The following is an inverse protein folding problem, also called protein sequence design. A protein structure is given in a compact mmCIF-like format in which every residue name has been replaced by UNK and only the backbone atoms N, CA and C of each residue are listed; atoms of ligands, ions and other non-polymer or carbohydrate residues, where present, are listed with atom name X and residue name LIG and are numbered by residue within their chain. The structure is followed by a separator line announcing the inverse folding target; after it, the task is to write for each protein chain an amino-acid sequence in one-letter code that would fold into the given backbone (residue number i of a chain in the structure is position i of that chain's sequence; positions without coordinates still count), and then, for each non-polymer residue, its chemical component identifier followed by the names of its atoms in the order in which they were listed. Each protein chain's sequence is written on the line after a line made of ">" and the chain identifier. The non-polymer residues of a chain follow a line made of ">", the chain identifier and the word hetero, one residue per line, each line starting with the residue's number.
data_IF_909335232322
#
_entry.id   IF_909335232322
#
_cell.length_a   1.000
_cell.length_b   1.000
_cell.length_c   1.000
_cell.angle_alpha   90.00
_cell.angle_beta   90.00
_cell.angle_gamma   90.00
#
_symmetry.space_group_name_H-M   'P 1'
#
loop_
_entity.id
_entity.type
_entity.pdbx_description
1 polymer ?
#
# COMPACT_ATOMS: atom_id res chain seq x y z
N UNK A 1 3.20 13.71 -2.31
CA UNK A 1 2.34 13.31 -2.69
C UNK A 1 1.70 14.02 -3.70
N UNK A 2 1.60 13.20 -5.10
CA UNK A 2 1.22 14.14 -6.59
C UNK A 2 -0.01 14.37 -6.72
N UNK A 3 -0.95 15.01 -5.58
CA UNK A 3 -2.01 16.16 -5.30
C UNK A 3 -3.02 14.16 -4.73
N UNK A 4 -2.72 13.46 -5.10
CA UNK A 4 -3.85 11.90 -4.53
C UNK A 4 -3.78 12.52 -3.48
N UNK A 5 -5.30 12.55 -3.01
CA UNK A 5 -6.36 12.55 -1.45
C UNK A 5 -5.01 11.32 -0.92
N UNK A 6 -5.32 11.46 0.59
CA UNK A 6 -4.81 10.18 1.24
C UNK A 6 -5.38 8.52 1.32
N UNK A 7 -6.94 8.89 1.17
CA UNK A 7 -7.70 8.04 0.78
C UNK A 7 -7.69 7.00 -0.67
N UNK A 8 -6.56 8.00 -1.73
CA UNK A 8 -6.10 7.49 -3.22
C UNK A 8 -5.14 6.24 -2.81
N UNK A 9 -4.83 5.90 -1.97
CA UNK A 9 -3.52 4.89 -1.52
C UNK A 9 -4.13 3.94 -0.38
N UNK A 10 -4.38 2.58 -0.69
CA UNK A 10 -4.37 1.26 0.01
C UNK A 10 -3.11 0.44 0.00
N UNK A 11 -2.59 0.60 1.44
CA UNK A 11 -1.63 -0.24 1.68
C UNK A 11 -1.96 -1.92 2.57
N UNK A 12 -1.86 -2.92 2.04
CA UNK A 12 -2.05 -3.90 2.69
C UNK A 12 -0.93 -4.76 2.86
N UNK A 13 -0.46 -5.39 4.27
CA UNK A 13 0.44 -6.29 4.79
C UNK A 13 -0.21 -7.87 4.90
N UNK A 14 0.47 -8.53 4.07
CA UNK A 14 0.39 -9.93 4.51
C UNK A 14 1.99 -10.85 4.49
N UNK A 15 1.79 -11.81 5.20
CA UNK A 15 2.66 -12.99 5.17
C UNK A 15 2.89 -13.19 7.05
N UNK A 16 3.80 -14.18 7.27
CA UNK A 16 3.89 -14.57 8.60
C UNK A 16 4.64 -13.39 9.31
N UNK A 17 4.49 -13.23 10.46
CA UNK A 17 5.51 -11.88 11.36
C UNK A 17 6.16 -12.69 12.65
N UNK A 18 7.01 -13.98 11.72
CA UNK A 18 7.92 -14.42 12.71
C UNK A 18 9.25 -14.78 12.39
N UNK A 19 10.34 -14.15 13.23
CA UNK A 19 11.65 -13.94 12.83
C UNK A 19 11.83 -14.54 11.52
N UNK A 20 13.02 -14.36 10.65
CA UNK A 20 12.92 -15.34 9.31
C UNK A 20 12.30 -15.33 8.33
N UNK A 21 10.82 -14.97 8.61
CA UNK A 21 9.74 -15.00 7.96
C UNK A 21 9.68 -13.96 6.76
N UNK A 22 8.67 -14.39 5.68
CA UNK A 22 8.82 -12.91 4.56
C UNK A 22 7.51 -11.92 4.73
N UNK A 23 7.88 -10.93 4.91
CA UNK A 23 6.08 -10.25 4.96
C UNK A 23 6.37 -9.39 3.57
N UNK A 24 5.35 -9.09 3.32
CA UNK A 24 4.83 -8.40 1.71
C UNK A 24 3.99 -7.16 2.02
N UNK A 25 4.34 -6.19 1.23
CA UNK A 25 3.90 -4.74 1.34
C UNK A 25 3.10 -4.18 0.31
N UNK A 26 1.72 -4.49 -0.26
CA UNK A 26 1.34 -4.28 -1.39
C UNK A 26 0.67 -2.95 -1.30
N UNK A 27 0.93 -1.53 -2.35
CA UNK A 27 0.65 -0.51 -2.02
C UNK A 27 -0.52 -0.55 -3.55
N UNK A 28 -1.54 0.02 -3.37
CA UNK A 28 -2.16 0.28 -4.71
C UNK A 28 -2.91 2.03 -4.42
N UNK A 29 -2.35 1.87 -5.32
CA UNK A 29 -3.43 3.78 -6.12
C UNK A 29 -4.37 3.25 -6.89
N UNK A 30 -5.19 3.87 -6.44
CA UNK A 30 -6.49 3.88 -7.25
C UNK A 30 -6.77 6.03 -7.11
N UNK A 31 -6.98 6.18 -8.64
CA UNK A 31 -7.35 6.99 -9.47
C UNK A 31 -8.41 7.32 -10.17
N UNK A 32 -9.55 7.71 -9.04
CA UNK A 32 -10.85 8.00 -9.87
C UNK A 32 -10.96 8.91 -11.27
N UNK A 33 -12.04 8.50 -11.99
CA UNK A 33 -12.13 8.93 -12.99
C UNK A 33 -12.88 10.51 -12.71
N UNK A 34 -12.22 11.71 -13.38
CA UNK A 34 -12.61 12.54 -12.87
C UNK A 34 -14.22 13.21 -14.67
N UNK A 35 -15.45 13.65 -14.04
CA UNK A 35 -16.47 13.89 -14.60
C UNK A 35 -16.08 15.47 -15.31
N UNK A 36 -15.78 15.44 -16.58
CA UNK A 36 -15.39 17.02 -17.09
C UNK A 36 -16.88 17.26 -17.85
N UNK A 37 -17.27 18.48 -17.62
CA UNK A 37 -18.47 18.91 -18.28
C UNK A 37 -18.48 18.36 -19.79
N UNK A 38 -19.49 18.41 -20.33
CA UNK A 38 -19.61 18.10 -21.94
C UNK A 38 -18.50 17.08 -22.77
N UNK A 39 -17.66 16.53 -22.10
CA UNK A 39 -16.56 15.27 -22.35
C UNK A 39 -16.37 14.23 -21.95
N UNK A 40 -17.05 13.76 -20.35
CA UNK A 40 -17.81 12.76 -19.86
C UNK A 40 -16.61 12.50 -18.71
N UNK A 41 -16.85 11.44 -18.38
CA UNK A 41 -15.47 10.72 -17.44
C UNK A 41 -14.50 10.65 -18.14
N UNK A 42 -12.75 11.33 -17.25
CA UNK A 42 -11.88 11.09 -18.25
C UNK A 42 -10.81 9.93 -16.88
N UNK A 43 -9.49 9.72 -17.64
CA UNK A 43 -8.50 9.00 -16.55
C UNK A 43 -9.29 8.32 -15.04
N UNK A 44 -9.43 7.07 -15.63
CA UNK A 44 -8.97 6.20 -14.51
C UNK A 44 -7.95 5.15 -14.56
N UNK A 45 -7.56 5.25 -13.28
CA UNK A 45 -6.19 4.34 -13.45
C UNK A 45 -5.89 3.42 -12.06
N UNK A 46 -5.61 2.30 -11.75
CA UNK A 46 -5.39 1.75 -10.80
C UNK A 46 -4.12 1.10 -10.64
N UNK A 47 -3.50 1.00 -9.91
CA UNK A 47 -1.77 0.20 -9.93
C UNK A 47 -1.52 0.10 -8.60
N UNK A 48 -1.26 -1.51 -8.46
CA UNK A 48 -0.89 -2.65 -7.48
C UNK A 48 0.90 -2.16 -7.59
N UNK A 49 1.58 -1.99 -6.23
CA UNK A 49 3.04 -2.60 -6.26
C UNK A 49 3.37 -3.02 -5.23
N UNK A 50 3.57 -4.08 -5.23
CA UNK A 50 4.45 -5.06 -3.74
C UNK A 50 5.93 -5.12 -4.19
N UNK A 51 6.09 -5.29 -2.55
CA UNK A 51 7.54 -5.03 -2.04
C UNK A 51 7.30 -6.56 -1.38
N UNK A 52 8.77 -7.26 -1.20
CA UNK A 52 8.70 -8.07 0.38
C UNK A 52 10.38 -8.44 0.58
N UNK A 53 10.00 -8.34 1.98
CA UNK A 53 11.37 -8.02 2.70
C UNK A 53 11.23 -9.58 3.94
N UNK A 54 12.59 -10.41 3.85
CA UNK A 54 12.65 -11.08 4.85
C UNK A 54 12.48 -10.55 6.44
N UNK A 55 12.18 -10.54 7.29
CA UNK A 55 12.30 -10.36 8.81
C UNK A 55 13.79 -10.72 9.36
N UNK A 56 14.59 -9.76 10.04
CA UNK A 56 15.99 -10.11 10.08
C UNK A 56 15.62 -10.88 11.66
N UNK A 57 16.66 -11.95 11.29
CA UNK A 57 16.58 -12.69 12.54
C UNK A 57 16.79 -12.42 14.09
N UNK A 58 17.79 -11.27 14.42
CA UNK A 58 17.92 -10.50 15.14
C UNK A 58 17.04 -8.62 15.86
N UNK A 59 16.29 -8.23 14.70
CA UNK A 59 15.84 -7.34 14.78
C UNK A 59 14.83 -7.21 15.89
N UNK A 60 14.81 -6.23 17.20
CA UNK A 60 13.94 -6.13 18.16
C UNK A 60 12.89 -5.89 17.64
N UNK A 61 11.79 -6.32 18.18
CA UNK A 61 10.16 -5.32 17.51
C UNK A 61 10.45 -3.83 18.39
N UNK A 62 10.07 -3.33 17.79
CA UNK A 62 9.63 -1.91 18.30
C UNK A 62 8.88 -2.05 19.96
N UNK A 63 9.65 -1.93 21.18
CA UNK A 63 8.90 -2.33 21.95
C UNK A 63 7.37 -1.80 22.68
N UNK A 64 6.76 -1.05 22.07
CA UNK A 64 5.22 -0.43 22.19
C UNK A 64 4.56 -1.28 20.94
N UNK A 65 4.63 -2.09 20.24
CA UNK A 65 3.20 -2.70 19.68
C UNK A 65 2.47 -3.62 20.56
N UNK A 66 1.64 -3.54 21.56
CA UNK A 66 1.11 -4.67 21.72
C UNK A 66 -0.14 -4.91 20.55
N UNK A 67 -0.93 -5.92 20.64
CA UNK A 67 -1.96 -6.18 20.08
C UNK A 67 -3.09 -4.94 20.39
#
# INVERSE_FOLDING_TARGET
>A
NHGLPPTALTVALSGDWCRACTVTASVTVDIPAVAVPFAGTVGAFSYTSSSSARIEDYRSLPGDVAP
#
